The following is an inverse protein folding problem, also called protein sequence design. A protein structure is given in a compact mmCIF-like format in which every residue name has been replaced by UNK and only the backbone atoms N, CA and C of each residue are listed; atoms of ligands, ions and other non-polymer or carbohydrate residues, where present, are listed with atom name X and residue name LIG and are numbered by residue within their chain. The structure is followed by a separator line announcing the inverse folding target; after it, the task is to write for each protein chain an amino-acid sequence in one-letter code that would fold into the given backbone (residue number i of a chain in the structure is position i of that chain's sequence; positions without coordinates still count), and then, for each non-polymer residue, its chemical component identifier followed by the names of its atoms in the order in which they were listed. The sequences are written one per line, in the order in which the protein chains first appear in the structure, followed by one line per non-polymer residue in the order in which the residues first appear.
data_IF_793793793749
#
_entry.id   IF_793793793749
#
_cell.length_a   1.000
_cell.length_b   1.000
_cell.length_c   1.000
_cell.angle_alpha   90.00
_cell.angle_beta   90.00
_cell.angle_gamma   90.00
#
_symmetry.space_group_name_H-M   'P 1'
#
loop_
_entity.id
_entity.type
_entity.pdbx_description
1 polymer ?
#
# COMPACT_ATOMS: atom_id res chain seq x y z
N UNK A 1 -20.77 13.41 -17.22
CA UNK A 1 -19.38 13.04 -17.31
C UNK A 1 -18.73 14.46 -17.51
N UNK A 2 -19.51 15.84 -17.05
CA UNK A 2 -18.45 17.17 -16.77
C UNK A 2 -18.78 16.94 -15.25
N UNK A 3 -18.91 16.37 -14.39
CA UNK A 3 -18.49 16.63 -13.00
C UNK A 3 -18.06 16.11 -11.83
N UNK A 4 -17.30 14.72 -12.67
CA UNK A 4 -16.40 13.77 -12.03
C UNK A 4 -14.95 14.64 -11.81
N UNK A 5 -14.72 15.78 -13.19
CA UNK A 5 -13.55 16.23 -13.59
C UNK A 5 -12.99 17.51 -12.28
N UNK A 6 -14.34 18.09 -11.68
CA UNK A 6 -13.63 19.34 -10.93
C UNK A 6 -13.87 19.57 -9.41
N UNK A 7 -14.12 18.00 -9.16
CA UNK A 7 -14.50 17.53 -7.64
C UNK A 7 -13.18 17.31 -6.79
N UNK A 8 -12.20 17.92 -6.06
CA UNK A 8 -11.20 17.68 -5.38
C UNK A 8 -11.69 16.81 -4.09
N UNK A 9 -10.57 15.59 -3.39
CA UNK A 9 -10.89 15.12 -2.66
C UNK A 9 -9.78 14.49 -2.41
N UNK A 10 -9.44 14.12 -0.48
CA UNK A 10 -8.12 13.30 0.02
C UNK A 10 -8.12 12.07 0.17
N UNK A 11 -7.50 11.23 -0.26
CA UNK A 11 -7.42 10.47 0.02
C UNK A 11 -6.38 9.68 0.84
N UNK A 12 -6.71 8.92 2.02
CA UNK A 12 -5.24 9.03 3.09
C UNK A 12 -5.59 7.25 3.09
N UNK A 13 -3.83 7.06 3.52
CA UNK A 13 -3.95 5.77 3.46
C UNK A 13 -2.83 5.90 4.88
N UNK A 14 -3.55 5.09 6.20
CA UNK A 14 -3.39 5.13 7.52
C UNK A 14 -2.50 3.87 8.40
N UNK A 15 -0.87 3.42 7.49
CA UNK A 15 -0.53 2.49 8.18
C UNK A 15 0.38 2.42 9.68
N UNK A 16 0.96 1.46 9.92
CA UNK A 16 1.45 1.37 11.00
C UNK A 16 2.25 2.42 11.91
N UNK A 17 3.30 2.99 10.74
CA UNK A 17 4.51 3.83 10.55
C UNK A 17 3.85 5.26 10.65
N UNK A 18 3.41 5.82 9.29
CA UNK A 18 3.47 6.35 8.87
C UNK A 18 1.72 7.12 8.22
N UNK A 19 1.56 7.80 8.25
CA UNK A 19 0.22 8.50 7.47
C UNK A 19 0.43 8.98 5.67
N UNK A 20 0.05 8.21 4.82
CA UNK A 20 0.45 8.81 3.40
C UNK A 20 -1.38 9.58 2.60
N UNK A 21 -0.86 9.84 2.26
CA UNK A 21 -2.27 10.59 1.48
C UNK A 21 -1.90 12.22 0.09
N UNK A 22 -3.01 12.21 -0.62
CA UNK A 22 -2.80 13.06 -1.24
C UNK A 22 -4.12 13.49 -2.22
N UNK A 23 -3.78 14.70 -2.55
CA UNK A 23 -5.37 15.73 -2.56
C UNK A 23 -5.62 15.22 -4.61
N UNK A 24 -6.51 14.13 -4.81
CA UNK A 24 -7.05 13.96 -5.70
C UNK A 24 -8.49 14.98 -7.06
N UNK A 25 -8.28 14.80 -7.91
CA UNK A 25 -9.20 15.26 -8.78
C UNK A 25 -9.22 14.45 -9.92
N UNK A 26 -10.56 13.54 -10.03
CA UNK A 26 -11.01 12.16 -10.34
C UNK A 26 -9.76 11.18 -9.85
N UNK A 27 -9.27 10.13 -10.94
CA UNK A 27 -7.86 9.61 -10.57
C UNK A 27 -6.56 10.31 -10.88
N UNK A 28 -6.83 11.77 -11.11
CA UNK A 28 -5.40 12.59 -11.17
C UNK A 28 -5.40 13.21 -9.93
N UNK A 29 -3.46 12.57 -9.32
CA UNK A 29 -3.11 13.36 -8.30
C UNK A 29 -2.48 14.66 -8.87
N UNK A 30 -3.02 15.49 -7.28
CA UNK A 30 -2.77 16.96 -7.95
C UNK A 30 -1.41 16.76 -6.96
N UNK A 31 -1.80 16.33 -5.62
CA UNK A 31 -0.50 16.65 -4.33
C UNK A 31 -0.40 15.42 -3.88
N UNK A 32 0.62 15.21 -3.05
CA UNK A 32 0.73 14.38 -2.04
C UNK A 32 1.72 15.03 -0.53
N UNK A 33 1.55 14.04 0.27
CA UNK A 33 2.91 13.68 1.51
C UNK A 33 2.67 12.51 2.31
N UNK A 34 3.79 12.60 2.94
CA UNK A 34 4.19 10.88 3.92
C UNK A 34 4.54 11.82 4.87
N UNK A 35 4.09 11.83 6.17
CA UNK A 35 3.81 12.22 7.22
C UNK A 35 3.78 11.27 8.40
N UNK A 36 4.39 11.06 10.12
CA UNK A 36 4.23 10.44 11.06
C UNK A 36 3.35 10.97 11.65
N UNK A 37 2.43 10.41 12.78
CA UNK A 37 1.53 10.61 13.02
C UNK A 37 1.31 12.06 14.66
N UNK A 38 3.12 11.99 14.76
CA UNK A 38 3.04 13.30 15.53
C UNK A 38 2.79 14.53 14.81
N UNK A 39 2.30 14.73 13.91
CA UNK A 39 2.09 15.73 13.08
C UNK A 39 0.54 15.80 12.69
N UNK A 40 -0.34 14.81 12.69
CA UNK A 40 -1.95 14.87 12.01
C UNK A 40 -2.54 16.40 12.64
N UNK A 41 -1.74 16.86 13.24
CA UNK A 41 -2.68 18.09 13.67
C UNK A 41 -2.30 19.22 12.37
N UNK A 42 -1.99 19.04 11.81
CA UNK A 42 -1.23 19.49 10.48
C UNK A 42 -1.44 18.55 8.93
N UNK A 43 -2.53 18.56 8.15
CA UNK A 43 -2.84 18.36 7.12
C UNK A 43 -2.55 19.17 5.81
N UNK A 44 -1.39 19.01 5.22
CA UNK A 44 -1.09 20.11 4.24
C UNK A 44 -2.08 20.71 3.30
N UNK A 45 -3.37 20.05 3.65
CA UNK A 45 -4.84 20.59 2.06
C UNK A 45 -5.40 21.53 2.51
N UNK A 46 -5.12 22.58 3.71
CA UNK A 46 -6.65 23.35 4.19
C UNK A 46 -6.50 24.43 3.48
N UNK A 47 -6.07 24.74 2.47
CA UNK A 47 -6.49 25.75 1.17
C UNK A 47 -7.49 25.14 0.31
N UNK A 48 -7.51 23.92 0.39
CA UNK A 48 -8.07 23.21 -0.87
C UNK A 48 -9.46 23.43 -0.75
N UNK A 49 -10.40 23.00 -1.81
CA UNK A 49 -11.88 23.42 -1.83
C UNK A 49 -11.79 21.85 -2.37
N UNK A 50 -12.09 20.97 -0.89
CA UNK A 50 -12.36 19.44 -0.61
C UNK A 50 -13.79 19.11 -0.76
N UNK A 51 -14.29 18.45 -1.32
CA UNK A 51 -15.35 17.53 -1.51
C UNK A 51 -15.40 16.30 -0.73
N UNK A 52 -14.08 16.06 -0.05
CA UNK A 52 -14.52 14.83 0.96
C UNK A 52 -13.21 14.18 1.01
N UNK A 53 -13.41 13.46 1.31
CA UNK A 53 -12.31 12.20 1.53
C UNK A 53 -12.66 10.93 1.80
N UNK A 54 -11.57 9.66 1.21
CA UNK A 54 -11.60 8.26 1.62
C UNK A 54 -10.37 8.10 2.32
N UNK A 55 -10.41 7.05 3.48
CA UNK A 55 -9.43 6.82 4.13
C UNK A 55 -9.33 4.95 4.01
N UNK A 56 -7.81 4.85 3.73
CA UNK A 56 -7.78 3.08 4.38
C UNK A 56 -7.04 3.14 5.89
N UNK A 57 -7.38 2.29 6.69
CA UNK A 57 -6.67 2.16 7.88
C UNK A 57 -6.45 1.23 8.30
N UNK A 58 -5.53 0.73 8.66
CA UNK A 58 -5.10 -0.11 9.35
C UNK A 58 -4.69 -0.05 10.50
N UNK A 59 -4.76 1.18 11.56
CA UNK A 59 -4.24 1.36 12.60
C UNK A 59 -5.45 2.20 13.34
N UNK A 60 -6.70 1.70 13.93
CA UNK A 60 -7.70 1.99 14.55
C UNK A 60 -7.56 2.76 15.88
N UNK A 61 -6.89 2.62 16.32
CA UNK A 61 -6.34 3.23 17.37
C UNK A 61 -5.72 5.22 17.11
N UNK A 62 -5.52 5.31 15.67
CA UNK A 62 -5.90 6.50 15.16
C UNK A 62 -6.67 7.66 14.42
N UNK A 63 -7.70 6.61 14.18
CA UNK A 63 -9.19 7.05 13.25
C UNK A 63 -9.46 8.23 13.87
N UNK A 64 -9.84 8.22 15.16
CA UNK A 64 -9.98 9.50 15.73
C UNK A 64 -9.55 10.93 15.63
N UNK A 65 -8.25 10.95 15.87
CA UNK A 65 -7.51 11.64 15.37
C UNK A 65 -7.41 12.46 14.28
N UNK A 66 -7.32 11.36 13.22
CA UNK A 66 -7.38 11.72 11.43
C UNK A 66 -8.86 12.72 11.12
N UNK A 67 -10.00 11.63 12.11
CA UNK A 67 -11.56 12.87 11.77
C UNK A 67 -11.37 13.59 12.33
N UNK A 68 -11.05 14.04 13.12
CA UNK A 68 -10.72 15.28 13.95
C UNK A 68 -9.86 16.47 12.83
N UNK A 69 -8.94 15.98 12.53
CA UNK A 69 -8.20 16.89 11.30
C UNK A 69 -9.22 17.45 10.22
N UNK A 70 -9.76 16.28 9.74
CA UNK A 70 -10.61 16.27 8.38
C UNK A 70 -11.95 16.97 8.71
N UNK A 71 -11.98 17.11 10.37
CA UNK A 71 -13.68 17.87 10.09
C UNK A 71 -12.94 19.39 10.71
N UNK A 72 -11.74 19.85 10.88
CA UNK A 72 -10.94 21.24 10.61
C UNK A 72 -10.66 21.36 9.57
N UNK A 73 -10.49 20.64 8.21
CA UNK A 73 -10.53 21.05 6.74
C UNK A 73 -12.78 20.63 6.39
N UNK A 74 -13.85 20.82 6.70
CA UNK A 74 -14.96 21.14 6.80
C UNK A 74 -15.15 19.65 6.21
N UNK A 75 -14.15 18.64 6.56
CA UNK A 75 -15.24 17.43 5.65
C UNK A 75 -15.35 16.45 7.14
N UNK A 76 -17.08 16.53 7.03
CA UNK A 76 -17.62 15.47 8.22
C UNK A 76 -17.88 13.74 7.92
N UNK A 77 -17.81 13.56 6.74
CA UNK A 77 -18.54 12.30 6.42
C UNK A 77 -17.54 11.47 5.07
N UNK A 78 -16.31 11.24 5.90
CA UNK A 78 -14.91 10.81 4.89
C UNK A 78 -15.32 9.55 4.86
N UNK A 79 -15.35 8.80 3.67
CA UNK A 79 -15.77 7.15 3.06
C UNK A 79 -14.57 6.41 4.01
N UNK A 80 -14.59 5.61 5.22
CA UNK A 80 -13.98 4.39 5.62
C UNK A 80 -13.99 3.61 5.11
N UNK A 81 -12.69 2.81 4.18
CA UNK A 81 -12.65 1.50 3.34
C UNK A 81 -12.66 0.62 4.24
N UNK A 82 -13.53 -0.58 4.06
CA UNK A 82 -13.58 -1.65 4.78
C UNK A 82 -14.43 -3.06 4.15
N UNK A 83 -14.20 -4.20 3.95
CA UNK A 83 -14.91 -4.98 3.17
C UNK A 83 -16.12 -5.25 2.61
N UNK A 84 -16.78 -4.10 2.85
CA UNK A 84 -18.40 -3.78 2.13
C UNK A 84 -18.01 -2.79 0.86
N UNK A 85 -17.22 -1.98 1.21
CA UNK A 85 -16.79 -0.98 0.26
C UNK A 85 -17.05 -1.06 -1.36
N UNK A 86 -17.75 -0.14 -2.00
CA UNK A 86 -17.90 -0.84 -3.47
C UNK A 86 -16.24 -0.58 -4.24
N UNK A 87 -15.55 -1.58 -4.87
CA UNK A 87 -14.26 -1.24 -5.54
C UNK A 87 -14.09 -1.59 -6.50
N UNK A 88 -14.83 -2.06 -7.01
CA UNK A 88 -14.98 -2.93 -8.63
C UNK A 88 -13.77 -3.95 -8.82
N UNK A 89 -13.63 -4.57 -7.73
CA UNK A 89 -13.25 -6.00 -7.62
C UNK A 89 -13.94 -6.97 -7.10
N UNK A 90 -13.86 -8.62 -7.04
CA UNK A 90 -14.53 -9.40 -6.20
C UNK A 90 -13.08 -9.80 -5.05
N UNK A 91 -13.68 -9.48 -3.91
CA UNK A 91 -12.61 -10.21 -2.94
C UNK A 91 -13.06 -11.27 -2.58
N UNK A 92 -11.87 -12.09 -2.89
CA UNK A 92 -12.02 -13.88 -2.69
C UNK A 92 -11.07 -14.05 -1.36
N UNK A 93 -11.71 -13.68 -0.13
CA UNK A 93 -10.93 -13.60 1.01
C UNK A 93 -11.52 -14.00 2.12
N UNK A 94 -11.07 -14.86 3.14
CA UNK A 94 -12.01 -15.71 4.41
C UNK A 94 -11.41 -15.52 5.21
N UNK A 95 -12.37 -15.20 6.33
CA UNK A 95 -13.46 -14.14 6.22
C UNK A 95 -13.15 -12.62 5.63
N UNK A 96 -13.50 -12.31 4.90
CA UNK A 96 -12.95 -10.70 4.05
C UNK A 96 -12.85 -9.85 5.03
N UNK A 97 -14.07 -9.71 6.43
CA UNK A 97 -13.90 -8.97 7.36
C UNK A 97 -12.31 -8.90 7.71
N UNK A 98 -11.96 -10.14 7.93
CA UNK A 98 -10.25 -9.61 8.14
C UNK A 98 -9.51 -9.16 7.62
N UNK A 99 -9.66 -8.68 6.13
CA UNK A 99 -8.82 -8.20 4.83
C UNK A 99 -8.44 -6.66 5.55
N UNK A 100 -7.43 -6.50 5.09
CA UNK A 100 -6.78 -5.10 5.80
C UNK A 100 -7.32 -3.90 4.45
N UNK A 101 -7.71 -2.95 5.11
CA UNK A 101 -8.07 -1.93 4.13
C UNK A 101 -7.28 -0.95 3.28
N UNK A 102 -5.75 -1.35 3.61
CA UNK A 102 -4.38 -0.79 2.65
C UNK A 102 -4.39 -1.88 1.50
N UNK A 103 -4.54 -3.35 2.03
CA UNK A 103 -4.38 -4.37 0.73
C UNK A 103 -5.65 -4.60 -0.35
N UNK A 104 -7.21 -3.87 0.32
CA UNK A 104 -7.88 -3.49 0.05
C UNK A 104 -7.37 -2.45 -1.49
N UNK A 105 -7.31 -1.24 -1.02
CA UNK A 105 -6.60 0.03 -1.46
C UNK A 105 -5.58 -0.75 -3.07
N UNK A 106 -4.75 -1.56 -2.49
CA UNK A 106 -3.80 -2.03 -3.54
C UNK A 106 -4.37 -2.94 -4.23
N UNK A 107 -5.47 -3.70 -4.05
CA UNK A 107 -5.45 -4.75 -5.30
C UNK A 107 -6.60 -3.72 -5.74
N UNK A 108 -7.39 -2.56 -5.52
CA UNK A 108 -8.19 -2.02 -6.39
C UNK A 108 -7.38 -1.29 -7.18
N UNK A 109 -6.23 -0.38 -7.16
CA UNK A 109 -5.31 0.16 -8.00
C UNK A 109 -4.51 -0.54 -8.27
N UNK A 110 -4.23 -1.76 -8.36
CA UNK A 110 -3.84 -2.73 -9.47
C UNK A 110 -4.92 -3.23 -10.30
N UNK A 111 -5.82 -3.79 -10.22
CA UNK A 111 -7.19 -3.65 -10.82
C UNK A 111 -7.22 -2.65 -11.79
N UNK A 112 -7.89 -1.54 -11.64
CA UNK A 112 -8.11 -0.12 -12.25
C UNK A 112 -7.32 0.36 -13.34
N UNK A 113 -6.02 0.19 -12.97
CA UNK A 113 -4.75 1.06 -13.38
C UNK A 113 -3.91 0.14 -14.17
N UNK A 114 -4.06 -1.28 -14.16
CA UNK A 114 -2.60 -2.41 -14.46
C UNK A 114 -4.11 -3.78 -14.98
N UNK A 115 -4.03 -4.67 -14.10
CA UNK A 115 -4.88 -5.75 -14.64
C UNK A 115 -6.24 -5.76 -15.86
N UNK A 116 -7.20 -4.66 -15.61
CA UNK A 116 -8.13 -4.13 -16.37
C UNK A 116 -7.89 -4.41 -17.88
N UNK A 117 -6.76 -3.09 -17.31
CA UNK A 117 -6.16 -2.82 -18.89
C UNK A 117 -5.08 -3.97 -19.76
N UNK A 118 -4.33 -3.98 -18.84
CA UNK A 118 -3.26 -5.12 -19.55
C UNK A 118 -4.04 -6.71 -19.42
N UNK A 119 -4.86 -7.43 -19.10
CA UNK A 119 -5.72 -8.74 -19.11
C UNK A 119 -4.96 -9.80 -18.67
N UNK A 120 -4.48 -9.52 -17.39
CA UNK A 120 -3.51 -10.02 -17.22
C UNK A 120 -3.45 -10.02 -15.58
N UNK A 121 -3.56 -11.15 -14.97
CA UNK A 121 -3.21 -10.93 -13.05
C UNK A 121 -2.39 -9.99 -13.06
N UNK A 122 -1.94 -9.58 -11.75
CA UNK A 122 -1.11 -8.31 -11.18
C UNK A 122 -0.66 -9.33 -9.51
N UNK A 123 1.11 -8.88 -9.66
CA UNK A 123 0.96 -9.27 -8.22
C UNK A 123 1.83 -8.39 -7.94
N UNK A 124 1.02 -7.52 -6.54
CA UNK A 124 1.54 -6.49 -5.68
C UNK A 124 2.28 -6.76 -4.85
N UNK A 125 3.29 -6.28 -4.93
CA UNK A 125 4.42 -6.29 -3.75
C UNK A 125 4.46 -5.08 -3.09
N UNK A 126 3.96 -5.05 -1.93
CA UNK A 126 4.17 -3.45 -1.26
C UNK A 126 4.90 -4.22 0.36
N UNK A 127 5.97 -3.37 0.13
CA UNK A 127 7.75 -3.73 1.27
C UNK A 127 7.48 -2.47 1.63
N UNK A 128 7.16 -2.18 2.85
CA UNK A 128 7.16 -1.81 3.97
C UNK A 128 7.35 -1.73 5.26
N UNK A 129 6.40 -1.73 6.53
CA UNK A 129 6.64 -2.01 8.10
C UNK A 129 6.76 -3.56 7.71
N UNK A 130 5.70 -4.11 7.29
CA UNK A 130 5.18 -5.14 6.79
C UNK A 130 5.46 -5.34 5.28
N UNK A 131 5.57 -6.62 5.02
CA UNK A 131 5.72 -7.13 3.31
C UNK A 131 4.02 -7.37 2.71
N UNK A 132 3.42 -6.92 2.19
CA UNK A 132 2.40 -7.58 1.18
C UNK A 132 2.51 -8.19 0.09
N UNK A 133 2.47 -9.85 -0.34
CA UNK A 133 2.28 -9.71 -1.64
C UNK A 133 0.37 -9.97 -1.88
N UNK A 134 0.05 -10.05 -2.96
CA UNK A 134 -1.26 -9.29 -3.17
C UNK A 134 -1.35 -9.55 -4.25
N UNK A 135 -1.66 -11.19 -4.90
CA UNK A 135 -2.62 -11.42 -6.26
C UNK A 135 -4.30 -11.08 -6.15
N UNK A 136 -3.90 -10.30 -7.59
CA UNK A 136 -5.20 -9.84 -8.52
C UNK A 136 -5.37 -10.54 -9.92
N UNK A 137 -5.94 -11.13 -9.80
CA UNK A 137 -6.45 -12.29 -11.36
C UNK A 137 -7.76 -11.47 -11.83
N UNK A 138 -7.45 -11.85 -13.37
CA UNK A 138 -8.43 -11.25 -14.28
C UNK A 138 -9.62 -12.38 -14.14
N UNK A 139 -11.13 -11.75 -14.08
CA UNK A 139 -11.11 -10.54 -14.35
C UNK A 139 -11.46 -9.21 -13.76
N UNK A 140 -10.70 -9.23 -12.64
CA UNK A 140 -10.90 -8.62 -11.12
C UNK A 140 -11.40 -9.32 -9.90
N UNK A 141 -10.38 -10.38 -9.18
CA UNK A 141 -10.57 -10.92 -8.22
C UNK A 141 -9.54 -10.59 -7.61
N UNK A 142 -9.17 -10.41 -6.29
CA UNK A 142 -8.07 -10.36 -5.17
C UNK A 142 -8.35 -11.73 -4.61
N UNK A 143 -7.55 -12.28 -4.81
CA UNK A 143 -7.22 -14.29 -4.58
C UNK A 143 -6.05 -14.22 -3.23
N UNK A 144 -6.06 -13.05 -2.99
CA UNK A 144 -5.30 -13.40 -1.22
C UNK A 144 -3.58 -12.92 -1.63
N UNK A 145 -2.91 -13.94 -1.21
CA UNK A 145 -1.19 -13.69 -1.22
C UNK A 145 -0.88 -14.07 -0.09
N UNK A 146 0.59 -13.11 0.40
CA UNK A 146 1.16 -13.38 1.63
C UNK A 146 1.11 -12.19 2.55
N UNK A 147 1.45 -12.11 3.50
CA UNK A 147 1.84 -11.00 4.83
C UNK A 147 3.64 -11.48 5.38
N UNK A 148 4.63 -11.33 4.99
CA UNK A 148 5.32 -10.96 5.81
C UNK A 148 5.89 -9.95 6.86
N UNK A 149 6.91 -10.40 7.89
CA UNK A 149 7.50 -9.15 8.28
C UNK A 149 8.39 -8.23 7.63
N UNK A 150 8.53 -6.85 7.28
CA UNK A 150 9.72 -5.99 6.96
C UNK A 150 10.60 -6.50 7.62
N UNK A 151 11.68 -5.77 6.57
CA UNK A 151 13.15 -5.73 6.86
C UNK A 151 13.09 -5.22 8.20
N UNK A 152 12.86 -4.27 8.54
CA UNK A 152 13.75 -4.16 10.20
C UNK A 152 12.82 -4.58 11.12
N UNK A 153 11.44 -5.11 10.87
CA UNK A 153 11.07 -6.09 11.57
C UNK A 153 11.60 -7.59 12.18
N UNK A 154 11.87 -7.96 11.39
CA UNK A 154 12.76 -9.04 11.03
C UNK A 154 14.05 -8.75 11.73
N UNK A 155 14.65 -7.48 11.44
CA UNK A 155 16.12 -7.07 12.55
C UNK A 155 15.86 -7.27 13.48
N UNK A 156 14.61 -6.56 14.10
CA UNK A 156 14.32 -6.42 15.54
C UNK A 156 13.78 -7.46 15.94
N UNK A 157 13.27 -8.36 15.33
CA UNK A 157 13.25 -9.93 16.12
C UNK A 157 14.53 -10.40 16.29
N UNK A 158 15.29 -10.28 15.63
CA UNK A 158 17.26 -11.28 16.00
C UNK A 158 17.64 -9.82 17.04
N UNK A 159 17.77 -8.55 17.24
CA UNK A 159 18.69 -7.91 17.77
C UNK A 159 17.62 -8.05 19.28
N UNK A 160 16.69 -8.60 19.64
CA UNK A 160 16.05 -9.10 20.73
C UNK A 160 17.47 -9.85 21.67
N UNK A 161 18.49 -10.43 20.85
CA UNK A 161 19.46 -11.26 21.96
C UNK A 161 20.85 -10.06 21.51
N UNK A 162 21.23 -10.09 23.23
CA UNK A 162 22.24 -9.37 23.42
C UNK A 162 23.48 -8.60 22.81
N UNK A 163 23.73 -9.00 21.66
CA UNK A 163 25.25 -9.05 21.03
C UNK A 163 24.65 -8.37 19.44
N UNK A 164 23.37 -8.44 19.46
CA UNK A 164 23.39 -7.56 18.06
C UNK A 164 23.30 -5.53 18.40
N UNK A 165 24.19 -5.03 18.08
CA UNK A 165 23.46 -3.48 18.07
C UNK A 165 22.51 -3.57 16.46
N UNK A 166 21.54 -2.78 16.65
CA UNK A 166 20.03 -3.01 15.67
C UNK A 166 20.44 -1.55 14.69
N UNK A 167 20.99 -1.81 13.16
CA UNK A 167 21.48 -0.98 12.47
C UNK A 167 19.86 -0.74 12.65
N UNK A 168 19.44 0.18 11.44
CA UNK A 168 18.55 0.71 10.20
C UNK A 168 18.89 -0.45 8.89
N UNK A 169 17.58 -1.17 8.54
CA UNK A 169 17.90 -1.68 7.20
C UNK A 169 18.01 -0.84 5.98
N UNK A 170 19.07 -0.58 5.36
CA UNK A 170 19.56 0.41 4.27
C UNK A 170 19.79 -0.47 2.71
N UNK A 171 19.95 -1.20 3.06
CA UNK A 171 20.15 -2.16 1.47
C UNK A 171 19.69 -3.76 1.77
N UNK A 172 19.55 -4.32 -0.01
CA UNK A 172 19.36 -5.78 0.09
C UNK A 172 20.47 -6.29 -0.20
N UNK A 173 20.69 -7.54 -0.21
CA UNK A 173 22.38 -7.94 -0.29
C UNK A 173 21.73 -9.74 -0.55
N UNK A 174 23.06 -10.57 -1.40
CA UNK A 174 22.04 -12.00 -1.68
C UNK A 174 23.70 -12.91 -1.28
N UNK A 175 24.31 -12.15 -1.21
CA UNK A 175 25.64 -12.77 -0.95
C UNK A 175 26.07 -13.56 0.19
N UNK A 176 26.83 -14.79 0.42
CA UNK A 176 27.63 -15.18 1.56
C UNK A 176 28.10 -13.57 2.65
N UNK A 177 27.20 -14.01 3.67
CA UNK A 177 27.91 -12.80 4.85
C UNK A 177 28.89 -13.31 5.41
N UNK A 178 29.88 -12.57 5.42
CA UNK A 178 31.30 -13.04 6.23
C UNK A 178 31.07 -12.11 7.62
N UNK A 179 30.18 -11.83 7.97
CA UNK A 179 30.10 -10.81 9.23
C UNK A 179 28.36 -11.29 10.17
N UNK A 180 28.22 -11.17 11.59
CA UNK A 180 26.75 -11.63 11.86
C UNK A 180 25.70 -10.37 10.73
N UNK A 181 26.15 -9.06 10.98
CA UNK A 181 24.99 -8.48 10.34
C UNK A 181 24.99 -8.49 8.69
N UNK A 182 26.05 -9.03 7.69
CA UNK A 182 25.91 -9.47 6.72
C UNK A 182 25.53 -10.50 6.17
N UNK A 183 25.94 -11.36 7.28
CA UNK A 183 24.60 -13.04 7.18
C UNK A 183 22.79 -12.44 7.75
N UNK A 184 22.77 -11.47 8.83
CA UNK A 184 21.55 -11.29 9.12
C UNK A 184 21.21 -10.29 7.54
N UNK A 185 21.54 -9.72 7.04
CA UNK A 185 20.94 -8.93 5.50
C UNK A 185 20.87 -9.48 4.77
N UNK A 186 22.03 -10.90 4.59
CA UNK A 186 22.11 -11.49 3.45
C UNK A 186 20.85 -12.60 3.98
N UNK A 187 20.14 -12.89 5.03
CA UNK A 187 19.06 -14.23 5.28
C UNK A 187 17.53 -12.88 5.28
N UNK A 188 17.59 -12.07 5.36
CA UNK A 188 16.27 -10.97 5.38
C UNK A 188 15.90 -10.73 4.23
N UNK A 189 16.96 -10.64 3.41
CA UNK A 189 17.03 -10.22 1.73
C UNK A 189 16.59 -11.39 1.03
N UNK A 190 17.24 -12.85 1.46
CA UNK A 190 16.96 -14.05 0.83
C UNK A 190 15.56 -14.57 0.55
N UNK A 191 15.12 -14.34 2.09
CA UNK A 191 13.71 -14.24 2.73
C UNK A 191 12.66 -13.74 1.40
N UNK A 192 12.77 -12.68 1.38
CA UNK A 192 11.94 -11.66 0.80
C UNK A 192 12.15 -12.33 -0.22
N UNK A 193 12.93 -11.96 -0.95
CA UNK A 193 12.86 -12.08 -2.58
C UNK A 193 12.91 -13.40 -2.98
N UNK A 194 12.68 -14.60 -2.27
CA UNK A 194 12.39 -15.64 -2.02
C UNK A 194 10.83 -16.15 -2.10
N UNK A 195 10.63 -15.77 -1.22
CA UNK A 195 9.11 -15.18 -0.86
C UNK A 195 8.32 -14.70 -2.26
N UNK A 196 8.68 -13.44 -2.65
CA UNK A 196 8.66 -12.67 -3.80
C UNK A 196 8.68 -13.88 -5.01
N UNK A 197 9.57 -14.54 -5.41
CA UNK A 197 9.57 -15.28 -6.26
C UNK A 197 8.82 -16.52 -6.17
N UNK A 198 8.30 -17.26 -5.02
CA UNK A 198 7.63 -18.06 -4.92
C UNK A 198 6.63 -17.74 -5.29
N UNK A 199 5.46 -16.44 -5.34
CA UNK A 199 4.39 -16.12 -5.46
C UNK A 199 4.44 -15.58 -6.92
N UNK A 200 5.60 -15.55 -7.78
CA UNK A 200 5.87 -14.96 -9.01
C UNK A 200 5.51 -16.61 -9.63
N UNK A 201 5.65 -17.64 -9.81
CA UNK A 201 5.53 -19.01 -9.63
C UNK A 201 4.33 -19.35 -9.55
N UNK A 202 3.83 -18.83 -8.91
CA UNK A 202 1.80 -19.55 -8.14
C UNK A 202 1.21 -18.69 -8.98
N UNK A 203 1.36 -17.44 -9.33
CA UNK A 203 0.60 -16.09 -10.44
C UNK A 203 0.26 -16.37 -11.57
N UNK A 204 1.54 -17.59 -12.58
CA UNK A 204 1.67 -17.52 -13.74
C UNK A 204 1.61 -16.62 -14.43
N UNK A 205 1.28 -15.79 -15.64
CA UNK A 205 1.50 -15.35 -16.21
C UNK A 205 1.03 -13.49 -15.59
N UNK A 206 1.94 -12.69 -14.97
CA UNK A 206 1.48 -11.68 -13.87
C UNK A 206 2.49 -10.36 -14.51
N UNK A 207 1.55 -9.08 -14.52
CA UNK A 207 2.74 -8.17 -13.93
C UNK A 207 2.82 -7.93 -12.36
N UNK A 208 4.08 -7.47 -12.75
CA UNK A 208 4.91 -7.69 -10.83
C UNK A 208 4.68 -5.93 -10.93
N UNK A 209 4.20 -5.64 -9.52
CA UNK A 209 3.73 -4.15 -9.28
C UNK A 209 4.73 -4.03 -7.69
N UNK A 210 5.78 -3.76 -7.70
CA UNK A 210 6.67 -3.13 -6.49
C UNK A 210 5.85 -1.78 -5.81
N UNK A 211 6.07 -1.67 -4.41
CA UNK A 211 5.48 0.02 -3.94
C UNK A 211 5.44 -0.25 -2.76
N UNK A 212 5.34 0.56 -1.94
CA UNK A 212 6.13 0.74 -0.24
C UNK A 212 7.31 1.74 -0.02
N UNK A 213 7.74 1.79 1.36
CA UNK A 213 9.20 2.64 1.07
C UNK A 213 10.24 1.78 0.90
N UNK A 214 10.19 0.40 0.47
CA UNK A 214 11.47 -0.29 0.39
C UNK A 214 11.73 -0.83 -0.70
N UNK A 215 10.47 -0.55 -1.72
CA UNK A 215 10.07 -1.06 -2.73
C UNK A 215 12.16 -0.65 -4.40
N UNK A 216 12.03 0.93 -3.86
CA UNK A 216 13.15 0.81 -4.81
C UNK A 216 14.28 0.05 -4.35
N UNK A 217 14.86 -0.10 -2.92
CA UNK A 217 15.89 -1.12 -2.73
C UNK A 217 15.89 -2.88 -3.51
N UNK A 218 14.31 -3.41 -3.59
CA UNK A 218 13.94 -4.41 -4.50
C UNK A 218 14.60 -4.35 -5.94
N UNK A 219 14.37 -2.98 -6.60
CA UNK A 219 14.74 -3.13 -8.36
C UNK A 219 16.18 -3.49 -8.43
N UNK A 220 16.96 -3.59 -7.56
CA UNK A 220 18.20 -4.09 -7.76
C UNK A 220 18.58 -5.71 -8.23
N UNK A 221 17.13 -6.46 -7.24
CA UNK A 221 17.30 -7.98 -7.41
C UNK A 221 15.81 -8.38 -8.01
N UNK A 222 15.52 -7.70 -8.98
CA UNK A 222 14.18 -8.22 -9.70
C UNK A 222 15.03 -8.52 -10.93
N UNK A 223 14.83 -9.96 -11.93
CA UNK A 223 15.22 -10.04 -13.13
C UNK A 223 14.43 -9.60 -14.32
N UNK A 224 13.30 -9.81 -13.66
CA UNK A 224 12.03 -9.60 -14.65
C UNK A 224 11.46 -8.74 -14.78
N UNK A 225 10.38 -7.98 -16.16
CA UNK A 225 9.66 -6.95 -15.91
C UNK A 225 8.81 -6.47 -14.70
N UNK A 226 8.86 -5.00 -14.05
CA UNK A 226 8.08 -5.02 -13.38
C UNK A 226 7.63 -3.46 -13.27
N UNK A 227 6.98 -2.92 -12.18
CA UNK A 227 6.15 -1.65 -12.07
C UNK A 227 6.68 -0.98 -10.52
N UNK A 228 7.50 -0.29 -10.91
CA UNK A 228 7.36 0.63 -9.14
C UNK A 228 6.10 1.63 -9.44
N UNK A 229 5.59 1.51 -8.32
CA UNK A 229 4.42 2.90 -7.89
C UNK A 229 4.02 2.87 -6.95
N UNK A 230 4.94 3.97 -6.56
CA UNK A 230 4.85 4.11 -4.70
C UNK A 230 3.58 4.83 -4.51
N UNK A 231 2.56 5.08 -5.05
CA UNK A 231 1.11 6.20 -4.97
C UNK A 231 -0.26 5.06 -5.26
N UNK A 232 0.67 3.56 -5.37
CA UNK A 232 -0.59 2.78 -6.27
C UNK A 232 -2.02 2.62 -5.32
N UNK A 233 -1.79 2.40 -3.85
CA UNK A 233 -2.69 2.33 -2.50
C UNK A 233 -3.67 3.60 -2.78
N UNK A 234 -3.25 5.06 -2.62
CA UNK A 234 -3.92 6.13 -3.05
C UNK A 234 -4.91 5.96 -4.45
N UNK A 235 -4.02 5.67 -5.77
CA UNK A 235 -4.16 5.82 -6.74
C UNK A 235 -5.92 5.11 -6.66
N UNK A 236 -5.64 3.27 -5.44
CA UNK A 236 -6.59 2.21 -5.81
C UNK A 236 -8.33 2.88 -4.85
N UNK A 237 -7.77 3.91 -3.89
CA UNK A 237 -8.67 4.50 -2.84
C UNK A 237 -9.67 5.82 -3.81
N UNK A 238 -8.51 6.25 -4.79
CA UNK A 238 -9.33 7.10 -5.80
C UNK A 238 -10.28 6.68 -6.68
N UNK A 239 -10.12 5.53 -7.26
CA UNK A 239 -11.11 5.03 -8.08
C UNK A 239 -12.10 4.21 -7.07
N UNK A 240 -11.64 3.61 -5.52
CA UNK A 240 -12.93 3.47 -5.04
C UNK A 240 -13.79 4.60 -4.46
N UNK A 241 -13.34 5.69 -4.88
CA UNK A 241 -13.94 6.68 -4.22
C UNK A 241 -14.94 7.40 -5.02
N UNK A 242 -14.31 7.25 -6.11
CA UNK A 242 -15.38 8.05 -7.60
C UNK A 242 -16.63 6.65 -7.94
N UNK A 243 -16.32 5.18 -7.50
CA UNK A 243 -16.79 4.12 -7.59
C UNK A 243 -18.41 4.90 -6.37
N UNK A 244 -18.00 5.11 -5.43
CA UNK A 244 -18.91 5.06 -4.36
C UNK A 244 -19.55 6.56 -4.34
N UNK A 245 -18.98 7.53 -5.02
CA UNK A 245 -19.97 8.74 -5.48
C UNK A 245 -20.28 9.33 -6.72
N UNK A 246 -20.62 7.91 -7.03
CA UNK A 246 -21.20 7.84 -8.84
C UNK A 246 -20.41 8.63 -9.44
N UNK A 247 -19.79 9.13 -9.48
CA UNK A 247 -19.04 10.34 -10.41
C UNK A 247 -17.97 9.34 -11.89
N UNK A 248 -18.72 8.26 -11.82
CA UNK A 248 -18.53 7.41 -13.29
C UNK A 248 -18.42 7.90 -14.56
#
# INVERSE_FOLDING_TARGET
MKTALEHKFLAIDAGNSSLKGGVFCGLKKLAGFSQTYDRLDFLPFASEDLKGAIISSVVPSKNGAIFEALQKLGIENPLLVDHRTKTGIKVDYNPPQTLGPDRIALAAGAYHFYTAINKTNSLVVSCGTAITINLVETPGVFSGGAILPGPNLMLEALTKAELLQSPRFDSFAVEIGKSTSASIVAGISSAIIGAINKFREIAGRHTLILTGGYASLLTDFMDEPFIVDTDLSLRGLSAIYIINKGWI
#
